data_IF_573004408616
#
_entry.id   IF_573004408616
#
_cell.length_a   1.000
_cell.length_b   1.000
_cell.length_c   1.000
_cell.angle_alpha   90.00
_cell.angle_beta   90.00
_cell.angle_gamma   90.00
#
_symmetry.space_group_name_H-M   'P 1'
#
loop_
_entity.id
_entity.type
_entity.pdbx_description
1 polymer ?
#
# COMPACT_ATOMS: atom_id res chain seq x y z
N UNK A 1 1.18 27.60 -14.59
CA UNK A 1 1.59 26.40 -14.56
C UNK A 1 0.91 26.07 -12.72
N UNK A 2 -0.06 25.45 -12.94
CA UNK A 2 -0.26 24.91 -11.17
C UNK A 2 1.03 24.41 -10.53
N UNK A 3 1.31 24.85 -9.88
CA UNK A 3 2.55 24.22 -9.12
C UNK A 3 1.85 23.51 -7.64
N UNK A 4 1.51 22.21 -8.16
CA UNK A 4 1.00 21.36 -7.18
C UNK A 4 1.61 21.15 -6.33
N UNK A 5 1.12 21.22 -4.69
CA UNK A 5 1.65 21.64 -3.71
C UNK A 5 2.52 20.52 -3.38
N UNK A 6 3.61 20.32 -3.60
CA UNK A 6 4.97 19.37 -3.43
C UNK A 6 4.92 19.32 -1.57
N UNK A 7 3.65 18.10 -1.20
CA UNK A 7 3.72 17.07 -0.20
C UNK A 7 5.00 17.17 0.86
N UNK A 8 5.34 17.69 1.87
CA UNK A 8 6.15 17.32 2.20
C UNK A 8 7.32 15.51 2.52
N UNK A 9 8.37 14.99 1.71
CA UNK A 9 8.26 13.61 1.91
C UNK A 9 8.45 13.10 3.07
N UNK A 10 7.44 12.84 3.69
CA UNK A 10 6.85 12.06 4.79
C UNK A 10 7.22 10.65 4.90
N UNK A 11 8.03 10.63 5.68
CA UNK A 11 8.46 8.92 5.91
C UNK A 11 7.24 8.32 6.46
N UNK A 12 5.83 9.21 6.65
CA UNK A 12 4.85 8.13 7.22
C UNK A 12 4.26 7.40 5.92
N UNK A 13 4.45 7.97 4.82
CA UNK A 13 3.83 7.92 3.45
C UNK A 13 4.35 5.87 2.81
N UNK A 14 5.84 6.20 3.49
CA UNK A 14 6.55 4.79 3.35
C UNK A 14 6.24 3.85 4.34
N UNK A 15 6.30 4.35 5.66
CA UNK A 15 5.84 2.99 6.74
C UNK A 15 3.81 2.93 6.68
N UNK A 16 3.22 3.58 6.45
CA UNK A 16 2.25 3.32 5.88
C UNK A 16 1.86 2.60 4.90
N UNK A 17 2.77 2.43 3.86
CA UNK A 17 2.62 1.69 2.90
C UNK A 17 3.48 0.42 3.02
N UNK A 18 4.89 0.29 3.45
CA UNK A 18 4.94 -1.31 4.27
C UNK A 18 4.37 -1.90 5.14
N UNK A 19 3.30 -1.37 5.66
CA UNK A 19 2.85 -1.85 6.54
C UNK A 19 1.03 -2.38 6.08
N UNK A 20 0.84 -1.47 4.73
CA UNK A 20 -0.07 -2.04 4.06
C UNK A 20 -0.09 -3.32 3.25
N UNK A 21 1.00 -3.46 2.60
CA UNK A 21 1.83 -4.63 2.00
C UNK A 21 1.85 -5.37 2.54
N UNK A 22 3.09 -5.31 3.63
CA UNK A 22 3.29 -6.75 4.47
C UNK A 22 1.87 -7.01 5.32
N UNK A 23 0.86 -6.62 5.54
CA UNK A 23 -0.14 -6.96 6.21
C UNK A 23 -1.21 -7.46 5.05
N UNK A 24 -1.07 -6.59 4.28
CA UNK A 24 -1.99 -7.35 2.87
C UNK A 24 -1.84 -8.58 2.38
N UNK A 25 -0.36 -8.57 2.39
CA UNK A 25 0.40 -10.23 1.98
C UNK A 25 0.14 -11.23 3.01
N UNK A 26 0.49 -10.68 4.05
CA UNK A 26 0.47 -11.74 4.77
C UNK A 26 -1.18 -12.41 4.84
N UNK A 27 -2.42 -11.70 4.62
CA UNK A 27 -3.63 -12.04 4.70
C UNK A 27 -3.27 -12.78 2.88
N UNK A 28 -3.26 -12.21 2.17
CA UNK A 28 -3.66 -13.22 0.98
C UNK A 28 -3.03 -14.51 1.19
N UNK A 29 -1.47 -14.64 1.43
CA UNK A 29 -1.20 -15.62 2.28
C UNK A 29 -1.75 -16.83 3.34
N UNK A 30 -2.62 -16.11 4.36
CA UNK A 30 -3.34 -17.08 4.84
C UNK A 30 -4.56 -17.28 4.00
N UNK A 31 -4.86 -16.66 3.50
CA UNK A 31 -6.33 -17.30 1.96
C UNK A 31 -6.01 -18.11 1.54
N UNK A 32 -4.77 -17.95 0.61
CA UNK A 32 -4.51 -18.87 -0.71
C UNK A 32 -3.50 -20.03 -0.50
N UNK A 33 -2.81 -20.07 0.97
CA UNK A 33 -2.02 -20.97 1.20
C UNK A 33 -2.63 -21.68 2.50
N UNK A 34 -3.31 -21.22 3.43
CA UNK A 34 -3.34 -21.68 4.43
C UNK A 34 -5.25 -21.79 4.56
N UNK A 35 -5.77 -21.50 3.42
CA UNK A 35 -6.82 -21.97 3.60
C UNK A 35 -8.34 -21.24 3.88
N UNK A 36 -7.59 -20.17 4.79
CA UNK A 36 -8.59 -19.25 5.57
C UNK A 36 -9.76 -18.55 4.82
N UNK A 37 -10.97 -18.74 4.79
CA UNK A 37 -11.81 -18.49 4.11
C UNK A 37 -12.19 -17.12 5.00
N UNK A 38 -11.89 -16.22 3.51
CA UNK A 38 -12.77 -14.71 3.69
C UNK A 38 -13.37 -14.51 2.67
N UNK A 39 -14.10 -13.57 3.30
CA UNK A 39 -15.52 -12.92 2.38
C UNK A 39 -15.14 -12.20 1.05
N UNK A 40 -15.09 -12.22 0.06
CA UNK A 40 -14.84 -11.41 -1.12
C UNK A 40 -15.01 -10.08 -0.95
N UNK A 41 -15.89 -9.29 -0.31
CA UNK A 41 -15.15 -8.00 0.29
C UNK A 41 -14.04 -7.35 0.32
N UNK A 42 -13.57 -8.38 1.73
CA UNK A 42 -12.16 -8.92 2.37
C UNK A 42 -11.29 -8.90 1.82
N UNK A 43 -11.12 -9.42 0.24
CA UNK A 43 -9.72 -9.76 -0.35
C UNK A 43 -10.13 -8.95 -1.43
N UNK A 44 -11.06 -8.29 -1.87
CA UNK A 44 -11.11 -7.14 -2.85
C UNK A 44 -10.50 -5.71 -1.95
N UNK A 45 -10.86 -5.37 -1.00
CA UNK A 45 -10.12 -4.54 -0.53
C UNK A 45 -8.86 -4.81 0.23
N UNK A 46 -8.50 -6.26 0.58
CA UNK A 46 -6.80 -6.02 0.38
C UNK A 46 -6.05 -6.54 -0.45
N UNK A 47 -6.58 -6.25 -1.68
CA UNK A 47 -5.62 -6.27 -3.30
C UNK A 47 -6.39 -4.14 -3.23
N UNK A 48 -6.96 -3.74 -2.92
CA UNK A 48 -6.85 -1.84 -2.67
C UNK A 48 -5.57 -1.68 -1.73
N UNK A 49 -5.53 -2.60 0.17
CA UNK A 49 -4.54 -1.72 0.29
C UNK A 49 -3.14 -1.90 -0.18
N UNK A 50 -2.93 -3.40 -0.79
CA UNK A 50 -1.76 -3.66 -1.25
C UNK A 50 -1.43 -2.19 -2.42
N UNK A 51 -2.51 -2.45 -3.39
CA UNK A 51 -2.03 -1.39 -4.83
C UNK A 51 -2.37 0.25 -4.32
N UNK A 52 -2.84 0.29 -2.99
CA UNK A 52 -2.13 1.92 -2.47
C UNK A 52 -1.18 2.00 -1.74
N UNK A 53 -0.39 0.88 -0.98
CA UNK A 53 0.77 0.91 -0.28
C UNK A 53 2.26 0.87 -1.72
N UNK A 54 2.06 -0.19 -2.36
CA UNK A 54 2.61 0.08 -3.74
C UNK A 54 2.60 1.75 -4.06
N UNK A 55 1.60 2.39 -4.97
CA UNK A 55 1.43 3.73 -4.71
C UNK A 55 2.33 4.77 -3.93
N UNK A 56 1.78 4.28 -2.62
CA UNK A 56 2.88 5.39 -1.91
C UNK A 56 4.33 5.10 -2.14
N UNK A 57 4.57 3.98 -1.99
CA UNK A 57 6.11 3.66 -2.14
C UNK A 57 6.51 3.89 -3.48
N UNK A 58 5.79 3.96 -4.49
CA UNK A 58 6.17 4.77 -6.02
C UNK A 58 6.16 6.15 -6.07
N UNK A 59 5.19 6.89 -5.14
CA UNK A 59 5.30 8.17 -5.10
C UNK A 59 6.43 8.34 -3.80
N UNK A 60 6.84 7.90 -3.24
CA UNK A 60 8.02 8.54 -2.31
C UNK A 60 9.47 8.08 -2.89
N UNK A 61 9.94 6.82 -3.58
CA UNK A 61 10.88 6.84 -4.72
C UNK A 61 11.07 7.78 -5.97
N UNK A 62 9.68 8.15 -6.67
CA UNK A 62 9.70 9.16 -7.49
C UNK A 62 9.73 10.64 -7.42
N UNK A 63 9.76 10.91 -5.91
CA UNK A 63 9.51 11.80 -5.38
C UNK A 63 10.92 12.19 -5.22
N UNK A 64 11.16 13.55 -6.14
CA UNK A 64 12.33 14.26 -6.34
C UNK A 64 12.84 14.18 -4.67
N UNK A 65 14.32 14.11 -4.63
CA UNK A 65 15.32 13.91 -3.17
C UNK A 65 16.06 15.51 -3.85
N UNK A 66 15.28 16.38 -3.02
CA UNK A 66 16.19 17.70 -2.77
C UNK A 66 17.26 17.44 -1.83
#
# INVERSE_FOLDING_TARGET
>A
METKPQRPQNKWDLIIGLFLIGFGSYRLYQHYMLGAEYETYRIVLTFGFIGFGFYNLYKFFTAPKH
#
